data_IF_705838304370
#
_entry.id   IF_705838304370
#
_cell.length_a   1.000
_cell.length_b   1.000
_cell.length_c   1.000
_cell.angle_alpha   90.00
_cell.angle_beta   90.00
_cell.angle_gamma   90.00
#
_symmetry.space_group_name_H-M   'P 1'
#
loop_
_entity.id
_entity.type
_entity.pdbx_description
1 polymer ?
#
# COMPACT_ATOMS: atom_id res chain seq x y z
N UNK A 1 11.25 51.80 -43.77
CA UNK A 1 10.48 51.73 -42.81
C UNK A 1 11.43 50.48 -42.98
N UNK A 2 12.09 50.61 -41.51
CA UNK A 2 13.33 49.06 -41.08
C UNK A 2 12.20 48.71 -40.00
N UNK A 3 11.63 47.41 -40.23
CA UNK A 3 10.72 46.57 -39.24
C UNK A 3 12.06 46.18 -38.20
N UNK A 4 12.48 46.05 -37.23
CA UNK A 4 13.17 45.17 -36.19
C UNK A 4 12.25 43.90 -35.81
N UNK A 5 13.09 42.34 -36.18
CA UNK A 5 12.61 41.67 -35.73
C UNK A 5 13.56 41.08 -34.14
N UNK A 6 13.06 41.10 -32.98
CA UNK A 6 13.23 40.72 -31.59
C UNK A 6 12.95 39.03 -31.79
N UNK A 7 14.08 38.79 -31.66
CA UNK A 7 13.86 37.32 -31.11
C UNK A 7 13.98 37.34 -29.55
N UNK A 8 13.13 36.62 -29.11
CA UNK A 8 13.37 36.01 -27.84
C UNK A 8 13.51 34.51 -27.91
N UNK A 9 14.91 34.84 -27.12
CA UNK A 9 15.46 33.51 -26.50
C UNK A 9 15.16 32.72 -25.24
N UNK A 10 13.98 31.70 -25.22
CA UNK A 10 13.29 31.35 -24.06
C UNK A 10 14.54 30.12 -23.51
N UNK A 11 15.52 30.87 -22.62
CA UNK A 11 16.38 29.73 -22.30
C UNK A 11 15.69 29.10 -20.92
N UNK A 12 15.94 27.78 -21.30
CA UNK A 12 14.84 26.54 -20.29
C UNK A 12 16.08 26.33 -19.45
N UNK A 13 15.71 27.02 -18.02
CA UNK A 13 16.08 26.04 -17.01
C UNK A 13 15.71 24.76 -16.68
N UNK A 14 16.67 23.75 -16.73
CA UNK A 14 16.90 22.69 -16.22
C UNK A 14 17.18 22.64 -14.80
N UNK A 15 16.28 22.23 -14.04
CA UNK A 15 16.65 22.20 -13.20
C UNK A 15 17.45 20.89 -12.83
N UNK A 16 18.61 20.54 -12.62
CA UNK A 16 18.66 19.28 -11.83
C UNK A 16 17.44 19.06 -10.67
N UNK A 17 17.22 17.60 -10.85
CA UNK A 17 16.72 16.65 -10.13
C UNK A 17 17.80 16.40 -9.00
N UNK A 18 17.58 16.69 -8.04
CA UNK A 18 18.57 16.56 -6.85
C UNK A 18 17.52 15.08 -6.61
N UNK A 19 18.54 14.06 -7.21
CA UNK A 19 17.90 12.50 -6.79
C UNK A 19 18.84 12.29 -5.96
N UNK A 20 18.01 12.48 -4.45
CA UNK A 20 18.39 12.00 -3.25
C UNK A 20 18.25 10.56 -3.31
N UNK A 21 19.27 9.45 -2.61
CA UNK A 21 19.60 8.25 -2.56
C UNK A 21 18.19 8.31 -2.37
N UNK A 22 17.51 7.51 -2.99
CA UNK A 22 16.05 6.37 -2.67
C UNK A 22 16.64 4.79 -1.97
N UNK A 23 16.63 5.25 -0.60
CA UNK A 23 16.83 3.86 0.33
C UNK A 23 14.94 3.27 0.31
N UNK A 24 15.43 1.58 0.84
CA UNK A 24 14.66 0.76 1.36
C UNK A 24 14.09 1.08 3.06
N UNK A 25 15.50 2.20 3.46
CA UNK A 25 15.35 2.58 4.80
C UNK A 25 14.13 4.24 4.68
N UNK A 26 13.18 3.45 5.34
CA UNK A 26 11.52 4.29 5.93
C UNK A 26 12.84 5.65 6.67
N UNK A 27 11.71 6.87 6.41
CA UNK A 27 12.01 7.79 6.77
C UNK A 27 11.16 8.83 7.11
N UNK A 28 10.91 9.54 8.69
CA UNK A 28 10.07 10.10 8.60
C UNK A 28 9.34 11.65 8.19
N UNK A 29 10.32 11.72 7.01
CA UNK A 29 9.85 12.40 5.53
C UNK A 29 9.08 11.61 4.36
N UNK A 30 9.36 10.56 4.49
CA UNK A 30 8.30 9.60 3.94
C UNK A 30 7.20 9.62 4.53
N UNK A 31 6.90 9.06 5.23
CA UNK A 31 5.90 8.82 6.22
C UNK A 31 4.76 10.10 5.85
N UNK A 32 5.90 11.28 6.11
CA UNK A 32 4.88 12.71 6.16
C UNK A 32 4.34 13.21 4.47
N UNK A 33 5.18 12.84 3.68
CA UNK A 33 4.72 12.77 2.45
C UNK A 33 3.84 11.97 1.87
N UNK A 34 3.66 11.10 2.00
CA UNK A 34 2.49 9.88 2.03
C UNK A 34 1.30 10.09 2.27
N UNK A 35 1.77 10.82 3.24
CA UNK A 35 0.08 11.36 4.32
C UNK A 35 -0.56 12.76 3.79
N UNK A 36 0.67 13.71 3.42
CA UNK A 36 0.48 15.25 2.66
C UNK A 36 -0.31 14.42 1.60
N UNK A 37 0.06 13.04 0.59
CA UNK A 37 -0.55 13.34 -0.65
C UNK A 37 -2.01 12.74 -0.63
N UNK A 38 -2.11 12.08 0.28
CA UNK A 38 -3.52 11.61 0.55
C UNK A 38 -4.17 13.11 0.99
N UNK A 39 -3.87 13.62 1.89
CA UNK A 39 -4.50 14.67 2.59
C UNK A 39 -5.52 15.59 1.37
N UNK A 40 -4.13 16.42 -0.04
CA UNK A 40 -4.12 17.07 -1.17
C UNK A 40 -5.11 16.60 -1.91
N UNK A 41 -5.28 15.17 -2.11
CA UNK A 41 -6.01 14.33 -2.71
C UNK A 41 -7.70 14.58 -1.92
N UNK A 42 -7.63 14.96 -0.82
CA UNK A 42 -9.14 14.74 -0.27
C UNK A 42 -9.43 13.15 0.17
N UNK A 43 -8.53 12.54 0.07
CA UNK A 43 -8.86 11.11 0.52
C UNK A 43 -9.67 10.92 2.31
N UNK A 44 -10.82 9.98 1.86
CA UNK A 44 -11.06 9.67 3.20
C UNK A 44 -10.59 8.81 3.70
N UNK A 45 -10.16 9.05 5.09
CA UNK A 45 -8.96 7.91 5.89
C UNK A 45 -10.48 7.37 6.47
N UNK A 46 -10.64 6.02 6.30
CA UNK A 46 -11.71 5.25 6.45
C UNK A 46 -11.22 4.64 8.55
N UNK A 47 -12.25 5.13 9.01
CA UNK A 47 -12.44 5.14 10.42
C UNK A 47 -13.00 3.87 11.01
N UNK A 48 -13.45 2.92 9.95
CA UNK A 48 -14.28 1.56 10.42
C UNK A 48 -14.85 0.57 9.06
N UNK A 49 -15.04 -0.26 9.47
CA UNK A 49 -15.39 -1.20 8.36
C UNK A 49 -16.57 -0.53 7.28
N UNK A 50 -17.65 0.33 7.80
CA UNK A 50 -18.58 0.70 7.36
C UNK A 50 -18.24 1.64 6.00
N UNK A 51 -16.85 2.35 6.85
CA UNK A 51 -16.72 3.44 5.92
C UNK A 51 -15.72 2.63 4.53
N UNK A 52 -15.09 1.65 5.19
CA UNK A 52 -14.49 0.95 3.63
C UNK A 52 -15.76 0.39 2.78
N UNK A 53 -16.79 0.28 3.12
CA UNK A 53 -17.95 -0.53 2.33
C UNK A 53 -18.70 0.65 1.70
N UNK A 54 -19.21 1.78 2.56
CA UNK A 54 -19.86 3.23 1.80
C UNK A 54 -18.08 3.46 0.62
N UNK A 55 -17.16 3.21 1.07
CA UNK A 55 -16.37 3.84 -0.11
C UNK A 55 -16.10 2.69 -1.48
N UNK A 56 -16.46 1.78 -1.21
CA UNK A 56 -16.29 0.41 -2.00
C UNK A 56 -17.40 1.01 -2.85
N UNK A 57 -18.73 1.30 -2.47
CA UNK A 57 -20.26 1.26 -3.07
C UNK A 57 -19.97 2.60 -4.09
N UNK A 58 -19.79 3.67 -3.89
CA UNK A 58 -19.52 4.99 -3.96
C UNK A 58 -17.97 4.53 -5.25
N UNK A 59 -17.66 3.15 -5.27
CA UNK A 59 -16.55 3.27 -6.87
C UNK A 59 -14.89 3.96 -6.35
N UNK A 60 -15.18 4.22 -5.15
CA UNK A 60 -13.72 5.26 -4.37
C UNK A 60 -13.12 4.10 -3.91
N UNK A 61 -13.10 2.90 -3.52
CA UNK A 61 -12.34 1.80 -3.75
C UNK A 61 -13.08 0.69 -4.15
N UNK A 62 -11.75 -0.42 -4.35
CA UNK A 62 -12.45 -1.62 -5.98
C UNK A 62 -12.11 -2.47 -5.35
N UNK A 63 -12.71 -3.94 -4.97
CA UNK A 63 -11.91 -4.91 -4.63
C UNK A 63 -10.75 -5.40 -5.83
N UNK A 64 -9.68 -5.90 -4.76
CA UNK A 64 -8.62 -6.74 -5.36
C UNK A 64 -9.25 -7.89 -4.91
N UNK A 65 -8.59 -8.70 -6.66
CA UNK A 65 -9.15 -10.26 -6.29
C UNK A 65 -7.68 -11.35 -6.86
N UNK A 66 -7.50 -11.49 -5.79
CA UNK A 66 -6.36 -12.32 -6.69
C UNK A 66 -6.09 -13.18 -7.53
N UNK A 67 -5.16 -13.53 -8.22
CA UNK A 67 -5.38 -14.79 -9.63
C UNK A 67 -4.16 -15.08 -9.91
N UNK A 68 -3.19 -15.48 -11.14
CA UNK A 68 -2.25 -16.04 -11.78
C UNK A 68 -0.98 -15.27 -10.91
N UNK A 69 -1.18 -13.93 -10.96
CA UNK A 69 0.34 -13.27 -11.05
C UNK A 69 0.33 -12.73 -9.56
N UNK A 70 -0.46 -13.03 -8.79
CA UNK A 70 -0.51 -12.53 -7.01
C UNK A 70 -1.54 -13.17 -6.59
N UNK A 71 -1.23 -13.58 -4.96
CA UNK A 71 -1.85 -14.14 -4.02
C UNK A 71 -2.39 -12.97 -2.70
N UNK A 72 -3.56 -13.04 -2.51
CA UNK A 72 -3.85 -12.50 -1.20
C UNK A 72 -3.63 -13.18 0.39
N UNK A 73 -2.77 -12.49 1.22
CA UNK A 73 -2.74 -13.29 2.18
C UNK A 73 -3.14 -12.88 3.24
N UNK A 74 -4.31 -13.32 3.94
CA UNK A 74 -4.80 -12.92 5.59
C UNK A 74 -5.10 -11.52 5.32
N UNK A 75 -5.58 -10.69 4.00
CA UNK A 75 -6.05 -9.25 4.01
C UNK A 75 -7.45 -9.10 4.26
N UNK A 76 -7.61 -8.60 5.31
CA UNK A 76 -9.17 -8.48 6.09
C UNK A 76 -9.92 -7.75 5.25
N UNK A 77 -9.54 -6.51 4.56
CA UNK A 77 -10.02 -5.88 3.51
C UNK A 77 -9.50 -5.53 2.65
N UNK A 78 -9.93 -6.21 1.72
CA UNK A 78 -9.32 -6.67 0.33
C UNK A 78 -9.75 -5.39 -0.84
N UNK A 79 -9.75 -4.55 -0.48
CA UNK A 79 -9.94 -3.27 -1.02
C UNK A 79 -8.78 -2.35 -1.23
N UNK A 80 -8.79 -1.14 -2.63
CA UNK A 80 -7.56 -0.16 -2.84
C UNK A 80 -8.48 0.55 -3.67
N UNK A 81 -7.66 2.00 -3.44
CA UNK A 81 -7.84 2.58 -4.81
C UNK A 81 -7.57 2.27 -6.33
N UNK A 82 -8.48 2.73 -7.34
CA UNK A 82 -8.05 2.04 -8.94
C UNK A 82 -6.53 1.82 -8.86
N UNK A 83 -5.99 2.93 -9.02
CA UNK A 83 -4.54 3.17 -9.40
C UNK A 83 -3.58 1.93 -8.29
N UNK A 84 -4.10 1.78 -6.88
CA UNK A 84 -3.51 0.81 -6.32
C UNK A 84 -3.73 -0.19 -6.85
N UNK A 85 -4.79 -0.59 -7.50
CA UNK A 85 -5.03 -2.14 -7.99
C UNK A 85 -4.57 -1.75 -9.55
N UNK A 86 -4.28 -1.27 -10.20
CA UNK A 86 -3.43 -1.22 -11.25
C UNK A 86 -2.10 -1.43 -11.23
N UNK A 87 -1.85 -0.53 -9.78
CA UNK A 87 -0.29 -0.85 -9.75
C UNK A 87 0.19 -2.62 -9.15
N UNK A 88 -0.54 -2.81 -8.32
CA UNK A 88 -0.48 -4.35 -7.94
C UNK A 88 -0.62 -5.28 -8.91
N UNK A 89 -1.61 -4.96 -9.96
CA UNK A 89 -1.82 -6.20 -11.10
C UNK A 89 -0.55 -5.74 -12.20
N UNK A 90 0.04 -4.52 -12.53
CA UNK A 90 1.17 -4.36 -13.19
C UNK A 90 2.63 -4.99 -12.54
N UNK A 91 2.90 -4.52 -11.36
CA UNK A 91 3.72 -5.07 -10.81
C UNK A 91 3.97 -6.36 -10.55
N UNK A 92 2.69 -7.58 -10.20
CA UNK A 92 2.94 -8.77 -9.92
C UNK A 92 3.04 -9.31 -11.54
N UNK A 93 2.71 -9.13 -12.71
CA UNK A 93 2.82 -9.63 -13.80
C UNK A 93 4.25 -9.48 -14.12
N UNK A 94 5.06 -8.11 -14.18
CA UNK A 94 6.57 -7.96 -14.07
C UNK A 94 7.29 -9.09 -13.01
N UNK A 95 6.75 -9.29 -11.83
CA UNK A 95 7.33 -9.85 -10.78
C UNK A 95 7.61 -11.20 -10.97
N UNK A 96 6.30 -11.98 -11.36
CA UNK A 96 6.53 -13.81 -11.90
C UNK A 96 6.92 -14.00 -13.53
N UNK A 97 6.82 -12.54 -13.96
CA UNK A 97 7.86 -12.24 -15.61
C UNK A 97 9.23 -12.58 -15.11
N UNK A 98 9.50 -11.79 -14.25
CA UNK A 98 10.99 -11.51 -14.20
C UNK A 98 11.38 -12.62 -13.04
N UNK A 99 10.80 -13.19 -12.17
CA UNK A 99 11.82 -14.40 -11.34
C UNK A 99 11.17 -15.20 -10.87
N UNK A 100 9.62 -15.39 -11.07
CA UNK A 100 8.96 -16.78 -11.45
C UNK A 100 7.95 -17.12 -10.69
N UNK A 101 7.89 -16.44 -9.40
CA UNK A 101 7.08 -16.27 -8.29
C UNK A 101 6.04 -15.30 -8.08
N UNK A 102 4.41 -16.08 -7.72
CA UNK A 102 3.75 -14.84 -7.53
C UNK A 102 3.66 -13.79 -6.68
N UNK A 103 3.31 -12.81 -6.92
CA UNK A 103 3.56 -11.64 -6.09
C UNK A 103 2.45 -11.95 -4.88
N UNK A 104 2.96 -11.75 -3.10
CA UNK A 104 2.18 -12.11 -2.43
C UNK A 104 1.77 -10.76 -1.55
N UNK A 105 0.59 -9.98 -1.74
CA UNK A 105 0.20 -8.91 -0.64
C UNK A 105 -0.82 -9.61 0.32
N UNK A 106 -0.12 -8.59 1.53
CA UNK A 106 -0.81 -9.19 2.94
C UNK A 106 -1.64 -7.76 3.25
N UNK A 107 -1.28 -7.04 3.08
CA UNK A 107 -2.39 -5.55 3.24
C UNK A 107 -2.29 -4.81 2.85
N UNK A 108 -3.65 -4.48 2.74
CA UNK A 108 -4.42 -2.96 1.69
C UNK A 108 -5.12 -2.37 2.48
N UNK A 109 -6.14 -1.55 2.11
CA UNK A 109 -7.17 -0.78 2.97
C UNK A 109 -7.21 -1.30 4.06
N UNK A 110 -6.94 -0.79 5.34
CA UNK A 110 -7.33 -1.47 7.09
C UNK A 110 -7.90 -0.14 7.69
N UNK A 111 -8.81 -0.15 8.13
CA UNK A 111 -9.55 1.01 8.93
C UNK A 111 -8.62 1.42 10.28
N UNK A 112 -8.73 2.54 10.72
CA UNK A 112 -8.30 3.42 11.78
C UNK A 112 -8.73 1.84 13.18
N UNK A 113 -10.08 1.50 12.99
CA UNK A 113 -10.56 0.89 14.04
C UNK A 113 -9.82 -0.80 14.25
N UNK A 114 -9.04 -1.13 13.12
CA UNK A 114 -8.51 -2.15 12.82
C UNK A 114 -7.21 -2.18 12.57
N UNK A 115 -6.40 -0.89 12.89
CA UNK A 115 -4.82 -1.16 12.81
C UNK A 115 -4.21 -1.55 14.03
N UNK A 116 -3.01 -2.19 13.83
CA UNK A 116 -2.04 -2.86 14.56
C UNK A 116 -1.93 -1.81 15.71
N UNK A 117 -1.56 -1.78 17.03
CA UNK A 117 -1.34 -1.28 18.35
C UNK A 117 0.34 -0.12 18.05
N UNK A 118 0.87 -0.86 16.78
CA UNK A 118 2.27 -0.33 16.45
C UNK A 118 1.86 0.47 15.59
N UNK A 119 0.88 0.41 14.40
CA UNK A 119 0.59 1.40 13.63
C UNK A 119 1.11 3.30 13.64
N UNK A 120 1.41 3.79 12.97
CA UNK A 120 1.98 5.23 12.93
C UNK A 120 0.99 5.82 12.48
N UNK A 121 0.65 7.27 13.31
CA UNK A 121 -0.47 7.72 13.46
C UNK A 121 -0.85 8.64 11.48
N UNK A 122 0.14 8.62 10.89
CA UNK A 122 0.31 9.11 9.54
C UNK A 122 -0.14 8.40 8.48
N UNK A 123 -0.18 7.02 8.95
CA UNK A 123 -0.40 5.65 7.85
C UNK A 123 -1.44 5.98 6.94
N UNK A 124 -0.94 5.49 6.02
CA UNK A 124 -2.13 5.61 4.48
C UNK A 124 -2.85 4.72 4.26
N UNK A 125 -2.61 3.65 4.81
CA UNK A 125 -3.84 2.11 4.34
C UNK A 125 -5.26 2.92 4.63
N UNK A 126 -5.89 3.82 5.38
CA UNK A 126 -7.03 3.56 5.85
C UNK A 126 -7.72 4.65 4.63
N UNK A 127 -6.44 5.22 3.90
CA UNK A 127 -7.26 6.21 2.51
C UNK A 127 -6.84 5.48 1.76
N UNK A 128 -6.56 4.09 1.74
CA UNK A 128 -6.85 2.94 0.51
C UNK A 128 -5.22 3.02 -0.60
N UNK A 129 -4.31 3.76 -0.19
CA UNK A 129 -3.45 3.80 -1.04
C UNK A 129 -2.04 3.42 -0.73
N UNK A 130 -2.34 2.71 0.19
CA UNK A 130 -1.20 1.59 0.66
C UNK A 130 -1.25 0.32 0.53
N UNK A 131 -0.50 -0.57 -0.07
CA UNK A 131 -0.30 -1.67 -0.02
C UNK A 131 1.16 -2.58 0.35
N UNK A 132 0.89 -4.05 1.24
CA UNK A 132 2.01 -4.59 1.94
C UNK A 132 2.06 -5.76 1.27
N UNK A 133 3.26 -5.75 0.88
CA UNK A 133 3.84 -7.33 -0.02
C UNK A 133 4.94 -7.91 0.84
N UNK A 134 4.80 -9.25 0.79
CA UNK A 134 5.56 -10.34 1.67
C UNK A 134 6.74 -10.47 0.86
N UNK A 135 7.72 -10.31 2.06
CA UNK A 135 9.48 -10.59 1.61
C UNK A 135 9.81 -12.00 0.97
N UNK A 136 9.71 -12.33 -0.15
CA UNK A 136 10.17 -13.34 -0.79
C UNK A 136 11.55 -13.97 -0.34
N UNK A 137 11.66 -15.25 -0.31
CA UNK A 137 12.94 -16.23 0.55
C UNK A 137 13.85 -16.06 -0.72
N UNK A 138 13.47 -15.88 -2.08
CA UNK A 138 14.48 -15.72 -3.04
C UNK A 138 14.74 -14.73 -3.21
N UNK A 139 16.42 -14.57 -3.54
CA UNK A 139 16.92 -14.11 -3.25
C UNK A 139 16.94 -13.13 -5.07
N UNK A 140 16.90 -13.47 -5.64
CA UNK A 140 16.43 -13.36 -7.22
C UNK A 140 15.27 -12.12 -7.34
N UNK A 141 14.14 -12.96 -6.70
CA UNK A 141 12.37 -12.15 -6.37
C UNK A 141 12.68 -10.83 -5.08
N UNK A 142 13.38 -11.06 -4.35
CA UNK A 142 13.84 -9.74 -3.41
C UNK A 142 14.51 -8.66 -4.45
N UNK A 143 15.87 -9.13 -5.02
CA UNK A 143 16.01 -8.24 -6.04
C UNK A 143 15.63 -7.52 -7.22
N UNK A 144 14.72 -8.27 -7.76
CA UNK A 144 13.85 -7.32 -8.90
C UNK A 144 12.95 -6.68 -8.10
N UNK A 145 12.25 -6.71 -6.79
CA UNK A 145 11.29 -6.53 -6.20
C UNK A 145 11.93 -4.89 -6.10
N UNK A 146 12.59 -5.12 -5.51
CA UNK A 146 13.68 -4.14 -5.06
C UNK A 146 14.52 -3.15 -5.81
N UNK A 147 14.44 -3.34 -6.70
CA UNK A 147 15.19 -2.46 -8.20
C UNK A 147 13.39 -1.82 -8.73
N UNK A 148 12.64 -2.78 -8.62
CA UNK A 148 11.45 -1.97 -9.11
C UNK A 148 11.37 -0.85 -8.68
N UNK A 149 11.12 -1.17 -7.62
CA UNK A 149 10.11 -0.38 -6.47
C UNK A 149 11.12 1.00 -6.39
N UNK A 150 12.76 0.79 -6.01
CA UNK A 150 13.02 1.62 -5.92
C UNK A 150 13.26 2.86 -7.20
N UNK A 151 13.06 1.76 -8.70
CA UNK A 151 13.02 2.64 -9.30
C UNK A 151 11.66 3.61 -9.72
N UNK A 152 10.62 3.17 -9.33
CA UNK A 152 9.32 3.38 -9.10
C UNK A 152 9.17 5.13 -8.23
N UNK A 153 10.04 4.74 -6.73
CA UNK A 153 10.35 6.10 -6.01
C UNK A 153 11.08 7.32 -6.95
N UNK A 154 12.07 6.64 -7.08
CA UNK A 154 12.96 7.97 -7.90
C UNK A 154 12.11 8.32 -9.11
N UNK A 155 10.80 8.32 -9.44
CA UNK A 155 10.40 9.05 -10.56
C UNK A 155 8.77 9.27 -10.10
N UNK A 156 9.32 9.65 -8.05
CA UNK A 156 8.32 10.03 -7.87
C UNK A 156 6.49 9.36 -7.40
N UNK A 157 6.85 8.28 -8.03
CA UNK A 157 5.30 7.73 -8.43
C UNK A 157 4.85 6.58 -7.18
N UNK A 158 5.45 6.30 -5.98
CA UNK A 158 5.12 5.74 -4.62
C UNK A 158 6.53 6.36 -3.47
N UNK A 159 6.01 5.52 -2.29
CA UNK A 159 7.23 5.64 -1.15
C UNK A 159 7.29 4.19 -1.10
N UNK A 160 8.35 3.31 -0.84
CA UNK A 160 8.79 2.18 -0.85
C UNK A 160 9.59 2.15 0.71
N UNK A 161 9.30 1.42 1.59
CA UNK A 161 9.92 0.91 3.16
C UNK A 161 9.46 -0.62 3.20
N UNK A 162 11.22 -0.94 3.61
CA UNK A 162 11.07 -2.41 3.82
C UNK A 162 10.89 -2.38 5.75
N UNK A 163 9.54 -2.87 6.29
CA UNK A 163 9.37 -2.57 7.33
C UNK A 163 10.48 -4.45 7.86
N UNK A 164 10.71 -4.12 9.00
CA UNK A 164 11.37 -5.12 10.33
C UNK A 164 10.29 -5.95 10.91
N UNK A 165 9.52 -5.42 10.75
CA UNK A 165 8.44 -6.18 13.02
C UNK A 165 6.64 -5.75 12.37
N UNK A 166 6.14 -6.62 11.40
CA UNK A 166 6.35 -7.99 11.15
C UNK A 166 7.41 -7.37 9.44
N UNK A 167 8.25 -8.63 9.16
CA UNK A 167 8.79 -8.37 7.86
C UNK A 167 8.43 -8.40 6.26
N UNK A 168 7.99 -7.03 6.17
CA UNK A 168 7.18 -6.46 4.93
C UNK A 168 7.94 -5.42 3.79
N UNK A 169 7.80 -5.65 2.56
CA UNK A 169 7.32 -4.05 1.97
C UNK A 169 6.38 -3.39 1.99
N UNK A 170 6.31 -2.20 2.36
CA UNK A 170 5.58 -1.02 2.68
C UNK A 170 5.26 -0.46 1.41
N UNK A 171 4.44 -0.33 0.58
CA UNK A 171 4.20 0.49 -0.75
C UNK A 171 3.27 1.63 -0.16
N UNK A 172 3.65 2.93 -0.07
CA UNK A 172 1.84 3.76 -0.33
C UNK A 172 2.36 4.24 -2.20
N UNK A 173 1.02 4.29 -2.73
CA UNK A 173 1.29 4.70 -3.95
C UNK A 173 0.44 5.93 -4.44
N UNK A 174 1.28 6.70 -4.79
CA UNK A 174 1.04 8.17 -5.28
C UNK A 174 -0.20 7.86 -6.71
N UNK A 175 -1.61 8.10 -6.60
CA UNK A 175 -2.22 7.75 -7.29
C UNK A 175 -2.31 8.35 -8.75
N UNK A 176 -2.64 9.98 -8.37
CA UNK A 176 -2.59 10.72 -10.01
C UNK A 176 -1.00 10.50 -10.87
N UNK A 177 0.24 10.63 -9.60
CA UNK A 177 1.39 10.32 -10.57
C UNK A 177 1.32 8.89 -11.18
N UNK A 178 1.25 7.76 -10.83
CA UNK A 178 1.04 6.53 -11.33
C UNK A 178 0.30 5.79 -12.38
N UNK A 179 -1.28 7.18 -12.07
CA UNK A 179 -1.73 6.51 -13.34
C UNK A 179 -1.48 7.50 -14.60
N UNK A 180 -0.88 8.69 -14.09
CA UNK A 180 -0.15 9.64 -15.50
C UNK A 180 1.33 9.16 -16.17
N UNK A 181 1.72 7.82 -15.40
CA UNK A 181 2.56 6.85 -15.94
C UNK A 181 1.96 6.19 -16.43
N UNK A 182 1.34 5.07 -15.92
CA UNK A 182 0.33 3.81 -16.52
C UNK A 182 -0.22 4.54 -18.00
N UNK A 183 -0.61 5.28 -18.11
CA UNK A 183 -0.92 6.13 -18.91
C UNK A 183 -0.63 5.83 -20.27
N UNK A 184 1.02 5.97 -20.39
CA UNK A 184 1.56 6.51 -21.27
C UNK A 184 2.96 4.91 -21.10
N UNK A 185 2.65 4.28 -20.69
CA UNK A 185 3.63 2.88 -20.31
C UNK A 185 2.66 1.67 -20.62
N UNK A 186 3.12 0.81 -21.50
CA UNK A 186 2.59 -0.30 -21.78
C UNK A 186 2.63 -1.30 -20.36
N UNK A 187 1.71 -1.59 -19.77
CA UNK A 187 1.47 -2.84 -18.58
C UNK A 187 2.67 -3.98 -19.26
N UNK A 188 3.51 -4.66 -18.59
CA UNK A 188 4.53 -5.52 -18.97
C UNK A 188 3.23 -6.47 -19.31
N UNK A 189 3.97 -7.48 -20.37
CA UNK A 189 3.40 -8.79 -20.77
C UNK A 189 3.30 -9.87 -19.49
N UNK A 190 2.13 -10.03 -19.00
CA UNK A 190 2.25 -11.46 -17.87
C UNK A 190 2.36 -12.40 -18.98
N UNK A 191 2.94 -13.07 -18.85
CA UNK A 191 3.11 -14.75 -18.96
C UNK A 191 1.96 -15.42 -19.21
N UNK A 192 1.74 -15.26 -20.60
CA UNK A 192 0.17 -15.44 -21.02
C UNK A 192 -0.28 -17.11 -19.75
N UNK A 193 -1.11 -16.87 -19.13
CA UNK A 193 -1.86 -18.21 -19.22
C UNK A 193 -2.19 -19.11 -20.17
N UNK A 194 -1.61 -20.42 -20.28
CA UNK A 194 -1.72 -21.31 -20.88
C UNK A 194 -3.70 -21.27 -21.48
N UNK A 195 -3.37 -20.90 -23.05
CA UNK A 195 -4.59 -20.89 -23.41
C UNK A 195 -5.42 -21.56 -22.97
N UNK A 196 -6.84 -22.01 -22.80
CA UNK A 196 -7.59 -22.68 -22.32
C UNK A 196 -7.23 -23.77 -23.44
N UNK A 197 -6.85 -24.67 -23.04
CA UNK A 197 -6.68 -26.09 -23.93
C UNK A 197 -8.70 -26.33 -24.00
N UNK A 198 -8.83 -26.39 -25.09
CA UNK A 198 -10.10 -26.62 -25.61
C UNK A 198 -10.37 -27.97 -25.57
N UNK A 199 -11.83 -28.69 -24.51
CA UNK A 199 -11.84 -29.51 -24.04
C UNK A 199 -11.97 -30.74 -24.98
N UNK A 200 -10.86 -31.37 -24.88
CA UNK A 200 -10.99 -32.66 -25.70
C UNK A 200 -12.17 -33.26 -25.88
N UNK A 201 -12.63 -33.37 -26.90
CA UNK A 201 -14.13 -33.93 -26.75
C UNK A 201 -14.17 -35.16 -26.30
N UNK A 202 -15.30 -35.50 -25.69
CA UNK A 202 -15.49 -36.91 -24.90
C UNK A 202 -14.85 -37.63 -26.21
N UNK A 203 -14.19 -38.88 -26.01
CA UNK A 203 -14.11 -40.03 -26.30
C UNK A 203 -14.85 -40.92 -25.65
N UNK A 204 -16.09 -41.84 -26.60
CA UNK A 204 -16.71 -42.58 -26.20
C UNK A 204 -16.32 -43.60 -25.40
N UNK A 205 -17.69 -43.84 -24.51
CA UNK A 205 -17.41 -44.65 -23.00
C UNK A 205 -17.28 -46.31 -23.73
N UNK A 206 -15.78 -46.70 -23.53
CA UNK A 206 -15.50 -47.96 -23.57
C UNK A 206 -16.78 -48.61 -22.44
N UNK A 207 -17.26 -49.65 -22.57
CA UNK A 207 -18.26 -50.70 -22.57
C UNK A 207 -17.52 -51.39 -21.20
N UNK A 208 -17.90 -51.02 -19.65
CA UNK A 208 -17.45 -51.99 -18.81
C UNK A 208 -18.82 -52.69 -17.78
N UNK A 209 -18.23 -53.70 -17.77
CA UNK A 209 -18.62 -55.01 -17.56
C UNK A 209 -19.22 -54.59 -15.73
N UNK A 210 -20.76 -55.13 -15.71
CA UNK A 210 -21.09 -54.83 -13.86
C UNK A 210 -20.81 -56.15 -13.29
N UNK A 211 -19.60 -56.32 -12.37
CA UNK A 211 -19.70 -57.16 -11.41
C UNK A 211 -20.05 -56.54 -10.35
N UNK A 212 -20.75 -57.48 -9.79
CA UNK A 212 -21.83 -56.88 -8.87
C UNK A 212 -20.95 -57.37 -7.20
N UNK A 213 -20.06 -57.03 -5.83
CA UNK A 213 -19.58 -56.99 -5.19
C UNK A 213 -20.33 -56.58 -3.61
N UNK A 214 -20.32 -57.63 -2.95
CA UNK A 214 -21.04 -56.90 -1.28
C UNK A 214 -21.09 -55.90 -0.61
N UNK A 215 -22.16 -55.33 0.14
CA UNK A 215 -21.85 -54.84 1.18
C UNK A 215 -21.21 -55.22 2.33
N UNK A 216 -19.93 -54.57 2.94
CA UNK A 216 -19.28 -55.27 4.03
C UNK A 216 -20.29 -54.46 5.23
N UNK A 217 -20.19 -54.99 5.83
CA UNK A 217 -20.64 -54.80 7.68
C UNK A 217 -20.24 -53.25 7.95
N UNK A 218 -20.94 -52.23 9.19
CA UNK A 218 -20.83 -51.29 9.55
C UNK A 218 -20.14 -51.50 10.47
N UNK A 219 -18.86 -50.37 10.86
CA UNK A 219 -18.20 -50.55 12.81
C UNK A 219 -19.11 -49.98 13.48
N UNK A 220 -19.15 -50.87 14.83
CA UNK A 220 -19.64 -50.11 16.45
C UNK A 220 -19.37 -48.97 16.86
N UNK A 221 -20.16 -48.13 16.92
CA UNK A 221 -20.36 -46.88 17.78
C UNK A 221 -19.59 -47.40 19.29
N UNK A 222 -18.10 -47.08 19.23
CA UNK A 222 -18.00 -47.05 21.02
C UNK A 222 -17.92 -45.42 21.42
N UNK A 223 -18.95 -45.26 22.28
CA UNK A 223 -19.14 -44.24 23.00
C UNK A 223 -18.23 -44.31 24.32
N UNK A 224 -17.48 -42.70 24.45
CA UNK A 224 -16.41 -43.13 25.33
C UNK A 224 -16.77 -41.26 26.04
N UNK A 225 -16.28 -41.37 27.13
CA UNK A 225 -16.92 -40.41 28.24
C UNK A 225 -16.83 -38.88 28.02
N UNK A 226 -17.34 -37.78 28.24
CA UNK A 226 -17.17 -36.58 28.43
C UNK A 226 -16.60 -36.07 30.17
N UNK A 227 -15.31 -35.08 29.52
CA UNK A 227 -14.75 -34.73 30.85
C UNK A 227 -15.50 -33.52 30.73
N UNK A 228 -16.05 -33.37 31.96
CA UNK A 228 -16.20 -32.12 32.95
C UNK A 228 -15.22 -30.98 32.91
N UNK A 229 -15.48 -30.23 31.94
CA UNK A 229 -15.04 -28.33 31.85
C UNK A 229 -15.28 -27.85 32.60
N UNK A 230 -13.83 -27.99 33.93
CA UNK A 230 -14.70 -26.97 35.48
C UNK A 230 -14.45 -24.98 35.07
N UNK A 231 -15.86 -24.64 35.02
CA UNK A 231 -15.96 -23.39 35.32
C UNK A 231 -14.98 -22.52 36.02
N UNK A 232 -14.15 -21.80 35.25
CA UNK A 232 -13.34 -21.08 36.33
C UNK A 232 -14.54 -19.76 36.24
N UNK A 233 -14.63 -19.14 37.89
CA UNK A 233 -15.25 -17.74 38.43
C UNK A 233 -14.68 -16.80 37.43
N UNK A 234 -15.25 -15.62 37.06
CA UNK A 234 -14.73 -14.60 36.65
C UNK A 234 -14.26 -13.72 37.70
N UNK A 235 -13.01 -12.87 37.74
CA UNK A 235 -12.55 -12.24 38.35
C UNK A 235 -13.16 -10.92 38.74
N UNK A 236 -13.26 -10.22 40.32
CA UNK A 236 -14.03 -8.91 40.10
C UNK A 236 -13.68 -7.72 39.25
N UNK A 237 -14.17 -6.33 38.80
CA UNK A 237 -13.46 -5.38 38.52
C UNK A 237 -12.64 -4.73 39.39
N UNK A 238 -11.70 -4.41 39.01
CA UNK A 238 -10.73 -3.23 40.09
C UNK A 238 -11.47 -1.66 39.72
N UNK A 239 -11.54 -1.09 40.83
CA UNK A 239 -12.11 0.14 40.88
C UNK A 239 -11.60 0.97 40.27
N UNK A 240 -12.32 2.42 39.77
CA UNK A 240 -12.02 3.48 39.38
C UNK A 240 -11.66 4.48 40.92
N UNK A 241 -10.19 5.01 40.17
CA UNK A 241 -9.51 6.03 40.79
C UNK A 241 -8.96 7.38 40.24
N UNK A 242 -9.52 8.44 39.97
CA UNK A 242 -9.29 9.31 39.92
C UNK A 242 -9.56 10.55 40.83
N UNK A 243 -9.39 11.88 40.30
CA UNK A 243 -8.11 12.21 39.84
C UNK A 243 -6.90 13.48 41.37
N UNK A 244 -5.53 13.13 40.91
CA UNK A 244 -5.35 14.21 41.55
C UNK A 244 -5.00 15.14 40.60
N UNK A 245 -5.35 16.74 40.59
CA UNK A 245 -4.64 17.79 40.00
C UNK A 245 -2.95 18.37 40.71
N UNK A 246 -2.48 18.20 39.16
CA UNK A 246 -1.34 18.96 39.41
C UNK A 246 -1.29 20.41 38.61
N UNK A 247 -1.51 21.65 39.26
CA UNK A 247 -1.36 22.46 38.41
C UNK A 247 0.24 23.10 38.21
N UNK A 248 0.51 23.77 37.08
CA UNK A 248 1.57 24.50 36.63
C UNK A 248 1.48 25.03 35.60
N UNK A 249 1.05 26.55 36.40
CA UNK A 249 1.14 28.13 36.04
C UNK A 249 3.05 27.66 35.08
N UNK A 250 3.37 28.23 34.36
CA UNK A 250 4.42 28.48 33.40
C UNK A 250 3.86 29.70 32.39
N UNK A 251 3.47 30.62 32.24
CA UNK A 251 3.93 32.07 31.77
C UNK A 251 5.69 32.29 30.54
N UNK A 252 5.57 31.54 29.77
CA UNK A 252 7.05 32.31 29.04
C UNK A 252 6.59 33.53 28.24
N UNK A 253 6.66 34.41 28.23
CA UNK A 253 6.53 35.53 27.26
C UNK A 253 7.65 35.63 26.32
N UNK A 254 6.96 36.06 25.39
CA UNK A 254 7.44 37.25 24.66
C UNK A 254 8.81 36.71 23.84
N UNK A 255 9.40 36.41 21.97
CA UNK A 255 10.15 37.08 21.42
C UNK A 255 9.61 37.26 20.05
N UNK A 256 9.60 38.38 19.92
CA UNK A 256 9.23 39.19 18.48
C UNK A 256 10.22 39.52 17.91
N UNK A 257 10.94 39.69 16.66
CA UNK A 257 11.93 40.84 16.15
C UNK A 257 13.14 40.57 16.42
N UNK A 258 14.30 39.90 15.53
CA UNK A 258 15.28 41.16 14.91
C UNK A 258 16.35 40.26 14.42
N UNK A 259 15.70 39.81 13.10
CA UNK A 259 17.11 39.26 11.76
C UNK A 259 16.69 40.18 10.45
N UNK A 260 16.27 41.28 10.30
CA UNK A 260 16.02 42.18 9.14
C UNK A 260 16.72 43.02 9.58
N UNK A 261 18.24 43.45 9.76
CA UNK A 261 19.31 44.52 9.58
C UNK A 261 20.35 43.90 8.32
N UNK A 262 20.51 43.76 7.52
CA UNK A 262 21.15 43.78 6.30
C UNK A 262 20.31 43.59 5.23
N UNK A 263 20.19 45.03 4.32
CA UNK A 263 19.83 45.31 3.00
C UNK A 263 19.69 46.50 2.58
N UNK A 264 19.65 47.54 3.14
CA UNK A 264 19.31 48.83 3.04
C UNK A 264 20.77 50.10 3.72
N UNK A 265 21.87 49.87 2.40
CA UNK A 265 22.62 50.90 2.63
C UNK A 265 23.13 51.12 1.34
N UNK A 266 22.99 51.57 0.29
CA UNK A 266 23.30 51.99 -0.96
C UNK A 266 22.63 52.51 -2.13
N UNK A 267 22.65 53.63 -2.52
CA UNK A 267 22.25 54.56 -3.31
C UNK A 267 21.62 55.60 -3.37
N UNK A 268 22.52 57.00 -3.45
CA UNK A 268 21.92 58.31 -3.17
C UNK A 268 21.57 58.74 -4.64
N UNK A 269 20.03 59.00 -5.05
CA UNK A 269 19.76 59.42 -6.26
C UNK A 269 20.67 61.14 -6.95
N UNK A 270 21.33 61.44 -8.13
CA UNK A 270 21.39 62.88 -7.97
C UNK A 270 20.23 63.73 -8.31
N UNK A 271 20.45 64.94 -8.12
CA UNK A 271 19.51 65.78 -8.54
C UNK A 271 19.85 66.62 -9.74
N UNK A 272 19.50 66.94 -10.68
CA UNK A 272 19.21 67.87 -11.82
C UNK A 272 18.79 69.60 -10.93
#
# INVERSE_FOLDING_TARGET
MKAILTALLATAFASPAMAGDVTLTGSPGSMERQHEVAVERRYTFTKSPADVSELVSSGKLVPVVAGTDFQLANVGFPYARPEVLEFVKRTAAGYRAGCGEPLVVTSLTRPLANQPGNAHKLSVHPAGMAVDFRISKSDKCRKWMETSLLAMERKGLLDITRERHPAHYHVAVFPGAYASFASRTPAPASPAAPEPVAPAAPSAPAAAVVEAARPAPAPAVTSAPATAVRARRPAPPARDGGPETALFMGAGALLVAAVLWVMFRGGRPARV
#
